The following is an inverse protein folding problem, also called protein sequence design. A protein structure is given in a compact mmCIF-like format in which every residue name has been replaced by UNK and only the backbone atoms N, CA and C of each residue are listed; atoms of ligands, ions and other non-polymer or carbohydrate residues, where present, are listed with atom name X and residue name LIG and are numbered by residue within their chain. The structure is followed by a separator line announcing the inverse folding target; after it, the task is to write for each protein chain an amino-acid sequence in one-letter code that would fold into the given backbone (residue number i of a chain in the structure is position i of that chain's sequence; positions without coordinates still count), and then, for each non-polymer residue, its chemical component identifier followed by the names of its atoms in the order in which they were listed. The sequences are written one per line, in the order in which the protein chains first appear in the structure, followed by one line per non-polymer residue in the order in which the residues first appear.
data_IF_829853359570
#
_entry.id   IF_829853359570
#
_cell.length_a   1.000
_cell.length_b   1.000
_cell.length_c   1.000
_cell.angle_alpha   90.00
_cell.angle_beta   90.00
_cell.angle_gamma   90.00
#
_symmetry.space_group_name_H-M   'P 1'
#
loop_
_entity.id
_entity.type
_entity.pdbx_description
1 polymer ?
#
# COMPACT_ATOMS: atom_id res chain seq x y z
N UNK A 1 49.59 -20.40 -17.39
CA UNK A 1 50.05 -20.39 -18.56
C UNK A 1 48.97 -19.30 -19.26
N UNK A 2 49.47 -18.59 -20.10
CA UNK A 2 48.92 -17.14 -20.51
C UNK A 2 48.16 -16.99 -21.72
N UNK A 3 48.02 -18.45 -22.18
CA UNK A 3 47.24 -18.71 -23.36
C UNK A 3 45.72 -18.64 -23.76
N UNK A 4 44.98 -18.60 -22.34
CA UNK A 4 43.64 -18.55 -22.15
C UNK A 4 42.78 -17.23 -22.68
N UNK A 5 43.76 -15.50 -22.97
CA UNK A 5 42.98 -14.18 -22.84
C UNK A 5 43.08 -13.63 -23.97
N UNK A 6 43.68 -14.49 -25.78
CA UNK A 6 44.19 -13.88 -26.73
C UNK A 6 43.05 -14.37 -27.72
N UNK A 7 42.17 -15.23 -27.67
CA UNK A 7 41.09 -15.82 -28.73
C UNK A 7 39.94 -14.83 -28.82
N UNK A 8 39.47 -14.46 -29.59
CA UNK A 8 38.02 -13.77 -29.82
C UNK A 8 37.21 -12.41 -29.23
N UNK A 9 38.54 -11.62 -28.14
CA UNK A 9 37.31 -10.14 -28.05
C UNK A 9 36.72 -10.20 -29.27
N UNK A 10 35.50 -10.39 -29.03
CA UNK A 10 35.14 -9.49 -30.69
C UNK A 10 35.39 -7.75 -30.81
N UNK A 11 35.75 -7.29 -32.11
CA UNK A 11 35.94 -6.06 -32.69
C UNK A 11 34.86 -5.27 -31.76
N UNK A 12 34.87 -3.93 -31.91
CA UNK A 12 33.84 -3.07 -31.45
C UNK A 12 32.78 -3.30 -32.37
N UNK A 13 33.56 -3.16 -33.68
CA UNK A 13 31.99 -3.33 -34.82
C UNK A 13 30.97 -5.08 -34.81
N UNK A 14 32.11 -5.70 -34.69
CA UNK A 14 30.88 -7.35 -34.41
C UNK A 14 30.43 -7.38 -33.28
N UNK A 15 30.63 -6.43 -31.94
CA UNK A 15 30.38 -6.02 -30.66
C UNK A 15 28.78 -5.35 -30.96
N UNK A 16 29.34 -4.43 -31.51
CA UNK A 16 28.18 -3.45 -31.97
C UNK A 16 26.84 -4.11 -33.23
N UNK A 17 27.32 -5.00 -34.27
CA UNK A 17 26.43 -5.75 -34.65
C UNK A 17 25.91 -6.58 -34.68
N UNK A 18 26.24 -7.23 -33.00
CA UNK A 18 25.76 -8.32 -32.20
C UNK A 18 24.73 -7.86 -31.47
N UNK A 19 24.56 -6.88 -30.88
CA UNK A 19 23.75 -5.62 -30.04
C UNK A 19 22.67 -5.03 -30.49
N UNK A 20 22.79 -4.41 -31.84
CA UNK A 20 21.89 -4.14 -32.46
C UNK A 20 21.15 -5.26 -33.06
N UNK A 21 21.53 -6.86 -33.64
CA UNK A 21 20.78 -7.62 -34.32
C UNK A 21 20.00 -8.22 -33.03
N UNK A 22 20.50 -8.12 -31.78
CA UNK A 22 19.87 -8.45 -30.46
C UNK A 22 18.43 -7.89 -30.08
N UNK A 23 19.40 -6.44 -30.19
CA UNK A 23 17.85 -5.51 -29.67
C UNK A 23 16.93 -5.31 -30.86
N UNK A 24 17.00 -5.34 -31.95
CA UNK A 24 16.04 -5.20 -32.74
C UNK A 24 15.29 -6.78 -32.67
N UNK A 25 15.89 -7.92 -32.56
CA UNK A 25 15.33 -9.44 -32.32
C UNK A 25 14.34 -8.96 -30.89
N UNK A 26 14.31 -8.12 -29.87
CA UNK A 26 13.32 -7.96 -28.99
C UNK A 26 13.03 -7.02 -29.09
N UNK A 27 12.55 -6.33 -29.70
CA UNK A 27 11.95 -5.03 -30.03
C UNK A 27 10.79 -6.14 -31.11
N UNK A 28 11.56 -6.72 -32.17
CA UNK A 28 10.13 -7.68 -32.83
C UNK A 28 9.42 -8.74 -32.08
N UNK A 29 9.88 -9.05 -30.82
CA UNK A 29 9.65 -9.67 -29.37
C UNK A 29 8.35 -8.68 -29.07
N UNK A 30 8.55 -7.41 -28.51
CA UNK A 30 7.52 -6.90 -27.45
C UNK A 30 6.91 -6.59 -28.94
N UNK A 31 6.89 -6.35 -30.09
CA UNK A 31 5.86 -5.64 -30.95
C UNK A 31 4.81 -6.45 -30.80
N UNK A 32 5.02 -7.93 -30.85
CA UNK A 32 4.04 -8.97 -30.73
C UNK A 32 3.25 -9.37 -29.77
N UNK A 33 4.03 -9.19 -28.37
CA UNK A 33 3.38 -9.61 -26.96
C UNK A 33 3.12 -8.45 -26.12
N UNK A 34 3.64 -6.97 -26.49
CA UNK A 34 3.04 -5.54 -25.58
C UNK A 34 1.31 -5.52 -25.14
N UNK A 35 0.63 -6.31 -26.04
CA UNK A 35 -0.71 -6.24 -26.03
C UNK A 35 -1.01 -7.22 -25.01
N UNK A 36 -0.53 -8.23 -24.68
CA UNK A 36 -0.75 -9.32 -23.99
C UNK A 36 -0.61 -9.48 -22.74
N UNK A 37 0.47 -8.49 -22.51
CA UNK A 37 1.38 -8.58 -20.76
C UNK A 37 0.27 -8.57 -19.67
N UNK A 38 -0.12 -9.92 -18.67
CA UNK A 38 -1.12 -10.24 -17.88
C UNK A 38 -0.99 -8.88 -16.89
N UNK A 39 -0.25 -7.96 -16.50
CA UNK A 39 -0.32 -7.65 -15.31
C UNK A 39 -0.02 -6.02 -15.48
N UNK A 40 -0.98 -4.88 -15.45
CA UNK A 40 -0.86 -3.43 -15.46
C UNK A 40 0.31 -2.80 -15.97
N UNK A 41 1.64 -3.55 -14.56
CA UNK A 41 2.48 -2.66 -14.93
C UNK A 41 3.94 -2.89 -15.78
N UNK A 42 3.54 -4.60 -15.89
CA UNK A 42 4.19 -4.51 -17.09
C UNK A 42 3.77 -4.46 -18.78
N UNK A 43 2.36 -3.64 -19.10
CA UNK A 43 1.77 -3.25 -20.11
C UNK A 43 2.62 -1.87 -20.17
N UNK A 44 2.77 -0.92 -19.22
CA UNK A 44 2.91 0.30 -18.88
C UNK A 44 4.57 0.08 -19.19
N UNK A 45 5.43 -0.60 -18.50
CA UNK A 45 6.31 -0.85 -19.19
C UNK A 45 7.14 -1.54 -20.70
N UNK A 46 6.13 -1.99 -20.91
CA UNK A 46 5.94 -2.46 -22.93
C UNK A 46 5.74 -1.16 -23.59
N UNK A 47 4.81 -0.26 -23.29
CA UNK A 47 4.60 0.91 -23.54
C UNK A 47 5.85 2.00 -23.92
N UNK A 48 6.78 1.97 -22.51
CA UNK A 48 8.05 2.45 -22.01
C UNK A 48 8.86 2.40 -23.10
N UNK A 49 8.67 1.01 -23.30
CA UNK A 49 10.07 0.30 -24.07
C UNK A 49 9.92 0.74 -25.96
N UNK A 50 8.68 0.76 -26.46
CA UNK A 50 8.47 1.18 -27.45
C UNK A 50 8.55 2.20 -27.89
N UNK A 51 8.07 3.44 -26.90
CA UNK A 51 8.34 4.87 -26.75
C UNK A 51 10.06 5.16 -27.01
N UNK A 52 10.73 4.74 -25.99
CA UNK A 52 12.05 4.54 -25.88
C UNK A 52 12.80 4.27 -27.29
N UNK A 53 12.16 3.07 -27.64
CA UNK A 53 12.80 2.05 -28.99
C UNK A 53 12.59 3.25 -30.27
N UNK A 54 11.59 3.93 -30.26
CA UNK A 54 11.16 4.78 -31.49
C UNK A 54 11.67 5.92 -31.60
N UNK A 55 12.11 6.61 -30.42
CA UNK A 55 13.06 7.55 -30.23
C UNK A 55 14.40 7.45 -30.21
N UNK A 56 14.81 6.25 -30.36
CA UNK A 56 15.92 5.79 -29.98
C UNK A 56 16.69 5.51 -31.67
N UNK A 57 15.72 4.80 -32.21
CA UNK A 57 15.43 4.28 -33.84
C UNK A 57 15.11 5.51 -35.16
N UNK A 58 15.70 6.21 -35.26
CA UNK A 58 15.16 7.11 -36.33
C UNK A 58 13.89 6.91 -37.29
N UNK A 59 14.18 5.55 -38.32
CA UNK A 59 13.79 4.77 -38.71
C UNK A 59 12.44 3.92 -38.41
N UNK A 60 12.35 3.88 -36.79
CA UNK A 60 10.81 3.43 -36.09
C UNK A 60 9.75 4.84 -35.82
N UNK A 61 9.84 5.74 -36.31
CA UNK A 61 8.45 6.90 -36.36
C UNK A 61 6.88 5.73 -36.03
N UNK A 62 7.34 4.59 -36.34
CA UNK A 62 5.42 3.88 -36.27
C UNK A 62 5.93 3.75 -34.91
N UNK A 63 7.09 2.89 -34.40
CA UNK A 63 6.81 2.21 -33.32
C UNK A 63 6.67 3.37 -31.82
N UNK A 64 7.09 4.33 -32.23
CA UNK A 64 6.93 5.85 -31.41
C UNK A 64 5.80 5.95 -31.29
N UNK A 65 5.10 6.57 -32.52
CA UNK A 65 3.27 6.38 -32.32
C UNK A 65 2.52 4.97 -31.93
N UNK A 66 2.87 4.34 -31.95
CA UNK A 66 2.54 2.80 -31.74
C UNK A 66 2.23 2.75 -30.06
N UNK A 67 3.94 3.01 -29.40
CA UNK A 67 3.63 3.11 -27.82
C UNK A 67 2.87 4.40 -27.25
N UNK A 68 2.85 5.61 -27.70
CA UNK A 68 2.42 6.67 -27.18
C UNK A 68 0.44 6.06 -27.35
N UNK A 69 -0.04 5.84 -28.40
CA UNK A 69 -1.60 5.40 -28.37
C UNK A 69 -1.78 4.26 -27.48
N UNK A 70 -0.79 3.25 -27.07
CA UNK A 70 -0.64 2.59 -26.06
C UNK A 70 -0.49 2.95 -24.87
N UNK A 71 0.22 3.83 -24.62
CA UNK A 71 0.46 4.78 -23.26
C UNK A 71 -1.17 5.26 -23.26
N UNK A 72 -1.93 6.01 -23.97
CA UNK A 72 -3.20 6.75 -23.58
C UNK A 72 -4.26 5.80 -23.41
N UNK A 73 -3.94 4.58 -24.03
CA UNK A 73 -5.00 3.80 -23.59
C UNK A 73 -5.03 3.07 -21.88
N UNK A 74 -3.48 2.97 -21.91
CA UNK A 74 -3.23 2.35 -20.39
C UNK A 74 -3.56 3.57 -19.45
N UNK A 75 -3.22 4.80 -20.00
CA UNK A 75 -3.80 5.95 -18.69
C UNK A 75 -4.90 5.90 -18.36
N UNK A 76 -5.99 5.78 -19.68
CA UNK A 76 -7.22 5.82 -19.46
C UNK A 76 -7.87 4.85 -18.90
N UNK A 77 -7.24 3.79 -18.95
CA UNK A 77 -7.92 2.21 -18.28
C UNK A 77 -7.57 1.85 -16.81
N UNK A 78 -6.39 2.78 -16.36
CA UNK A 78 -5.42 2.12 -15.11
C UNK A 78 -5.25 2.99 -14.69
N UNK A 79 -5.88 3.86 -14.43
CA UNK A 79 -5.45 5.35 -13.71
C UNK A 79 -6.92 6.06 -13.66
N UNK A 80 -7.42 6.01 -12.03
CA UNK A 80 -8.62 6.68 -11.76
C UNK A 80 -8.36 8.28 -11.19
N UNK A 81 -9.70 8.21 -11.60
CA UNK A 81 -10.02 10.04 -11.38
C UNK A 81 -9.75 10.78 -10.24
N UNK A 82 -8.48 10.10 -8.93
CA UNK A 82 -8.23 10.68 -7.84
C UNK A 82 -6.36 10.81 -8.22
N UNK A 83 -6.30 9.93 -9.33
CA UNK A 83 -4.68 10.10 -9.99
C UNK A 83 -4.05 8.76 -9.82
N UNK A 84 -4.59 7.95 -8.53
CA UNK A 84 -4.09 6.70 -8.24
C UNK A 84 -4.40 5.88 -9.83
N UNK A 85 -3.90 4.41 -8.96
CA UNK A 85 -3.78 3.49 -10.27
C UNK A 85 -4.26 2.54 -9.65
N UNK A 86 -5.18 1.56 -10.54
CA UNK A 86 -6.13 0.58 -10.14
C UNK A 86 -5.68 -0.80 -9.34
N UNK A 87 -4.55 -0.62 -9.42
CA UNK A 87 -4.36 -1.75 -8.79
C UNK A 87 -3.99 -1.33 -6.93
N UNK A 88 -4.33 -0.21 -6.33
CA UNK A 88 -4.39 0.08 -5.38
C UNK A 88 -3.57 0.45 -4.54
N UNK A 89 -2.26 -0.85 -5.12
CA UNK A 89 -0.91 -1.44 -4.14
C UNK A 89 -0.32 0.28 -4.38
N UNK A 90 0.14 0.88 -3.10
CA UNK A 90 1.35 1.98 -2.87
C UNK A 90 2.27 1.91 -3.70
N UNK A 91 2.97 0.16 -3.54
CA UNK A 91 4.34 0.53 -4.84
C UNK A 91 4.26 0.25 -6.01
N UNK A 92 3.01 -0.59 -6.29
CA UNK A 92 2.67 0.02 -7.89
C UNK A 92 2.19 1.31 -8.31
N UNK A 93 1.59 2.35 -7.26
CA UNK A 93 1.64 3.69 -7.64
C UNK A 93 3.64 4.36 -7.93
N UNK A 94 4.45 4.00 -7.34
CA UNK A 94 5.26 4.50 -7.16
C UNK A 94 6.22 3.66 -8.64
N UNK A 95 6.02 2.04 -9.02
CA UNK A 95 6.87 1.73 -10.18
C UNK A 95 5.95 2.38 -11.33
N UNK A 96 4.16 2.75 -11.20
CA UNK A 96 3.74 2.89 -12.40
C UNK A 96 4.56 4.77 -12.33
N UNK A 97 4.56 5.44 -11.88
CA UNK A 97 5.11 6.93 -11.59
C UNK A 97 6.70 7.48 -12.33
N UNK A 98 7.62 5.84 -11.99
CA UNK A 98 9.08 5.97 -12.41
C UNK A 98 9.08 5.65 -14.30
N UNK A 99 7.88 4.58 -14.63
CA UNK A 99 7.56 4.30 -15.68
C UNK A 99 7.75 5.74 -16.47
N UNK A 100 6.29 6.59 -16.18
CA UNK A 100 5.73 7.94 -16.88
C UNK A 100 6.81 8.68 -16.98
N UNK A 101 7.51 8.91 -15.51
CA UNK A 101 8.64 10.04 -15.56
C UNK A 101 9.72 9.69 -16.79
N UNK A 102 10.25 8.24 -16.82
CA UNK A 102 11.06 8.50 -17.75
C UNK A 102 10.55 8.06 -18.78
N UNK A 103 9.25 8.13 -19.58
CA UNK A 103 8.33 8.12 -20.46
C UNK A 103 8.86 10.05 -20.64
N UNK A 104 8.17 11.13 -20.13
CA UNK A 104 8.65 12.12 -20.06
C UNK A 104 9.66 12.55 -20.42
N UNK A 105 10.89 12.25 -19.62
CA UNK A 105 12.44 12.65 -19.79
C UNK A 105 12.71 12.41 -20.84
N UNK A 106 12.63 10.81 -21.75
CA UNK A 106 12.85 10.43 -23.00
C UNK A 106 12.34 11.53 -24.20
N UNK A 107 11.11 11.91 -23.98
CA UNK A 107 10.70 12.62 -25.26
C UNK A 107 11.06 14.15 -24.75
N UNK A 108 11.10 14.66 -23.77
CA UNK A 108 11.91 16.20 -23.55
C UNK A 108 13.12 15.57 -23.94
N UNK A 109 14.24 14.69 -23.79
CA UNK A 109 15.48 14.48 -24.39
C UNK A 109 15.93 14.69 -26.13
N UNK A 110 14.31 14.02 -26.62
CA UNK A 110 14.23 13.56 -27.72
C UNK A 110 13.97 15.32 -28.61
N UNK A 111 13.51 16.24 -27.75
CA UNK A 111 12.89 17.74 -28.73
C UNK A 111 11.11 17.00 -29.06
N UNK A 112 10.40 16.05 -28.40
CA UNK A 112 8.69 15.48 -28.29
C UNK A 112 8.27 16.32 -27.68
N UNK A 113 7.20 16.47 -28.33
CA UNK A 113 5.74 17.12 -27.32
C UNK A 113 5.56 15.94 -26.37
N UNK A 114 5.61 16.76 -25.40
CA UNK A 114 4.92 15.87 -23.61
C UNK A 114 3.33 15.83 -24.48
N UNK A 115 2.58 14.87 -24.40
CA UNK A 115 1.37 14.38 -24.33
C UNK A 115 1.08 15.10 -22.94
N UNK A 116 -0.57 15.95 -22.93
CA UNK A 116 -1.38 16.73 -21.96
C UNK A 116 -1.46 15.53 -21.10
N UNK A 117 -2.17 14.65 -21.47
CA UNK A 117 -2.32 12.92 -20.61
C UNK A 117 -1.51 12.61 -19.86
N UNK A 118 -0.06 12.53 -20.13
CA UNK A 118 1.02 11.92 -19.20
C UNK A 118 1.63 13.03 -18.54
N UNK A 119 1.22 14.13 -18.73
CA UNK A 119 1.79 15.25 -17.39
C UNK A 119 0.67 14.98 -16.22
N UNK A 120 0.01 15.03 -16.55
CA UNK A 120 -1.75 15.20 -15.80
C UNK A 120 -1.54 13.76 -14.84
N UNK A 121 -1.24 12.46 -16.01
CA UNK A 121 -1.08 11.34 -14.63
C UNK A 121 -0.18 11.43 -14.29
N UNK A 122 1.30 11.68 -14.48
CA UNK A 122 2.46 12.42 -13.83
C UNK A 122 2.04 12.89 -12.38
N UNK A 123 1.23 14.10 -12.51
CA UNK A 123 0.76 14.93 -11.40
C UNK A 123 0.31 14.20 -10.21
N UNK A 124 -1.04 13.59 -10.89
CA UNK A 124 -2.51 12.89 -9.75
C UNK A 124 -1.37 11.51 -9.67
N UNK A 125 -0.51 10.85 -10.00
CA UNK A 125 0.06 9.40 -9.54
C UNK A 125 1.09 10.30 -8.50
N UNK A 126 1.55 11.01 -8.44
CA UNK A 126 2.46 12.29 -7.58
C UNK A 126 2.31 12.39 -6.49
N UNK A 127 0.64 12.90 -6.61
CA UNK A 127 0.03 13.49 -5.02
C UNK A 127 -0.95 11.79 -4.44
N UNK A 128 -1.08 10.98 -5.57
CA UNK A 128 -0.88 9.95 -4.90
C UNK A 128 -0.01 8.99 -4.09
N UNK A 129 1.28 9.40 -4.46
CA UNK A 129 2.08 8.24 -3.62
C UNK A 129 2.69 9.30 -2.54
N UNK A 130 2.56 10.47 -2.65
CA UNK A 130 2.92 11.03 -1.01
C UNK A 130 1.92 11.06 -0.17
N UNK A 131 0.62 10.87 -0.61
CA UNK A 131 -0.60 9.78 0.22
C UNK A 131 -0.03 9.14 1.03
N UNK A 132 0.42 8.09 0.32
CA UNK A 132 0.43 7.10 0.67
C UNK A 132 2.14 6.64 1.45
N UNK A 133 2.77 7.88 1.61
CA UNK A 133 3.75 7.72 2.65
C UNK A 133 3.26 8.08 4.32
N UNK A 134 4.21 7.33 5.08
CA UNK A 134 4.18 7.75 6.48
C UNK A 134 5.50 8.45 6.88
N UNK A 135 5.67 9.61 7.60
CA UNK A 135 6.30 10.19 8.58
C UNK A 135 7.82 9.92 7.98
N UNK A 136 8.08 9.00 8.04
CA UNK A 136 9.53 8.49 8.00
C UNK A 136 9.74 8.60 6.05
N UNK A 137 8.71 8.89 5.27
CA UNK A 137 9.10 9.06 4.23
C UNK A 137 8.99 7.33 3.16
N UNK A 138 8.98 6.07 4.17
CA UNK A 138 8.31 5.22 3.68
C UNK A 138 6.77 5.12 3.19
N UNK A 139 5.89 3.91 2.16
CA UNK A 139 5.13 3.68 1.90
C UNK A 139 4.47 2.54 2.94
N UNK A 140 2.84 3.08 2.68
CA UNK A 140 2.03 2.34 3.66
C UNK A 140 2.13 0.65 2.91
N UNK A 141 1.94 -0.26 3.81
CA UNK A 141 2.22 -1.49 3.66
C UNK A 141 0.68 -2.50 3.17
N UNK A 142 -0.11 -1.69 1.76
CA UNK A 142 -1.29 -2.39 1.64
C UNK A 142 -0.87 -3.14 0.35
N UNK A 143 -1.60 -4.47 -0.33
CA UNK A 143 -1.98 -4.78 -1.52
C UNK A 143 -0.21 -5.65 -2.09
N UNK A 144 0.63 -5.72 -1.35
CA UNK A 144 1.55 -6.40 -1.99
C UNK A 144 2.96 -5.39 -1.63
N UNK A 145 2.91 -4.46 -1.05
CA UNK A 145 3.67 -3.12 -0.75
C UNK A 145 4.58 -3.34 0.38
N UNK A 146 5.99 -3.02 0.47
CA UNK A 146 6.81 -2.61 1.24
C UNK A 146 7.26 -1.24 1.34
N UNK A 147 7.77 -0.68 2.64
CA UNK A 147 7.99 0.54 2.77
C UNK A 147 9.01 1.85 1.90
N UNK A 148 9.36 0.65 0.85
CA UNK A 148 10.72 1.25 -0.13
C UNK A 148 11.55 2.14 -0.01
N UNK A 149 12.45 2.52 -0.86
CA UNK A 149 13.08 2.74 -0.01
C UNK A 149 13.69 4.35 -0.33
N UNK A 150 13.02 5.38 0.57
CA UNK A 150 12.86 6.38 0.51
C UNK A 150 13.69 7.75 0.20
N UNK A 151 14.66 7.69 -0.41
CA UNK A 151 15.63 8.37 -0.99
C UNK A 151 15.23 7.76 -2.61
N UNK A 152 14.92 6.87 -3.20
CA UNK A 152 14.36 6.57 -4.36
C UNK A 152 13.18 6.99 -4.79
N UNK A 153 12.19 7.04 -3.95
CA UNK A 153 11.04 7.92 -4.08
C UNK A 153 11.29 9.41 -3.71
N UNK A 154 11.80 9.67 -3.14
CA UNK A 154 12.40 11.01 -2.93
C UNK A 154 12.53 11.58 -4.34
N UNK A 155 14.00 11.45 -4.60
CA UNK A 155 14.43 11.67 -6.10
C UNK A 155 13.03 11.53 -7.16
N UNK A 156 12.43 10.29 -7.56
CA UNK A 156 10.82 10.35 -8.37
C UNK A 156 10.06 11.26 -8.08
N UNK A 157 9.96 11.68 -6.94
CA UNK A 157 8.57 12.70 -6.33
C UNK A 157 9.69 14.30 -7.26
N UNK A 158 10.73 14.18 -6.61
CA UNK A 158 11.34 15.32 -7.17
C UNK A 158 11.75 15.40 -8.80
N UNK A 159 11.76 14.36 -9.21
CA UNK A 159 11.86 14.63 -10.96
C UNK A 159 10.33 14.96 -11.64
N UNK A 160 9.17 14.31 -10.49
CA UNK A 160 7.87 14.52 -11.20
C UNK A 160 7.10 15.23 -11.05
N UNK A 161 7.50 16.10 -9.69
CA UNK A 161 6.36 17.27 -9.46
C UNK A 161 7.39 17.59 -8.26
N UNK A 162 8.12 18.90 -8.12
CA UNK A 162 8.57 19.19 -6.61
C UNK A 162 7.56 19.56 -5.76
N UNK A 163 6.20 20.25 -6.12
CA UNK A 163 5.20 20.73 -5.13
C UNK A 163 4.36 20.43 -5.22
N UNK A 164 3.61 19.57 -5.54
CA UNK A 164 2.05 18.79 -5.84
C UNK A 164 2.04 18.71 -4.57
N UNK A 165 0.62 19.49 -4.49
CA UNK A 165 -0.23 19.07 -2.76
C UNK A 165 -0.47 17.85 -2.60
N UNK A 166 -0.68 17.26 -1.38
CA UNK A 166 -0.96 16.37 -1.09
C UNK A 166 -2.80 16.08 -0.38
N UNK A 167 -3.10 15.28 -1.68
CA UNK A 167 -4.83 15.15 -1.03
C UNK A 167 -4.73 14.98 0.29
N UNK A 168 -6.32 14.68 1.12
CA UNK A 168 -6.20 14.16 2.06
C UNK A 168 -7.13 12.68 1.87
N UNK A 169 -7.73 12.62 0.73
CA UNK A 169 -8.25 11.45 0.50
C UNK A 169 -8.08 10.94 -1.29
N UNK A 170 -7.91 9.81 -0.98
CA UNK A 170 -7.90 9.20 -2.52
C UNK A 170 -9.21 8.41 -2.78
N UNK A 171 -10.40 8.65 -3.08
CA UNK A 171 -11.47 8.33 -2.96
C UNK A 171 -12.24 7.11 -4.17
N UNK A 172 -11.50 7.47 -5.63
CA UNK A 172 -11.23 6.54 -6.17
C UNK A 172 -10.43 5.60 -6.20
N UNK A 173 -9.45 5.51 -6.00
CA UNK A 173 -8.37 4.91 -5.24
C UNK A 173 -8.90 4.09 -3.83
N UNK A 174 -9.27 4.29 -3.09
CA UNK A 174 -10.25 3.88 -2.11
C UNK A 174 -9.25 3.94 -0.48
N UNK A 175 -8.75 4.97 -0.12
CA UNK A 175 -8.08 5.57 0.82
C UNK A 175 -8.22 6.78 1.48
N UNK A 176 -8.39 6.79 3.09
CA UNK A 176 -8.44 7.85 3.42
C UNK A 176 -7.11 8.29 4.67
N UNK A 177 -6.64 9.53 4.70
CA UNK A 177 -5.61 9.47 5.43
C UNK A 177 -6.28 10.67 5.99
N UNK A 178 -6.29 10.62 7.22
CA UNK A 178 -6.06 11.12 8.67
C UNK A 178 -4.47 12.05 9.02
N UNK A 179 -4.34 13.29 9.67
CA UNK A 179 -3.25 14.25 9.67
C UNK A 179 -3.55 14.85 10.82
N UNK A 180 -2.79 14.90 12.08
CA UNK A 180 -3.01 15.70 12.82
C UNK A 180 -2.16 16.21 13.98
N UNK A 181 -1.08 16.85 14.23
CA UNK A 181 0.03 17.15 14.97
C UNK A 181 1.28 16.29 14.16
N UNK A 182 1.76 15.19 14.63
CA UNK A 182 3.42 14.31 14.24
C UNK A 182 2.37 13.32 13.97
N UNK A 183 0.90 13.07 14.28
CA UNK A 183 0.66 11.21 14.05
C UNK A 183 -0.16 11.77 12.69
N UNK A 184 0.10 10.23 11.55
CA UNK A 184 -0.56 9.88 10.45
C UNK A 184 -1.14 8.56 10.61
N UNK A 185 -2.74 8.53 10.05
CA UNK A 185 -3.45 7.34 9.97
C UNK A 185 -3.59 7.26 8.55
N UNK A 186 -3.08 6.35 7.57
CA UNK A 186 -3.94 6.02 6.59
C UNK A 186 -4.90 4.35 6.35
N UNK A 187 -5.87 4.76 6.31
CA UNK A 187 -7.20 3.89 6.28
C UNK A 187 -7.50 3.17 4.62
N UNK A 188 -7.30 1.98 4.41
CA UNK A 188 -8.00 1.11 3.41
C UNK A 188 -9.41 1.19 3.28
N UNK A 189 -10.01 1.99 2.78
CA UNK A 189 -11.83 2.07 2.75
C UNK A 189 -11.96 1.73 1.24
N UNK A 190 -11.54 0.98 0.48
CA UNK A 190 -12.09 0.53 -0.73
C UNK A 190 -12.40 -0.74 -0.51
N UNK A 191 -13.02 -1.54 -1.87
CA UNK A 191 -13.20 -2.70 -2.39
C UNK A 191 -11.62 -3.00 -2.67
N UNK A 192 -11.55 -4.32 -3.14
CA UNK A 192 -10.87 -5.19 -3.49
C UNK A 192 -10.48 -4.92 -4.87
N UNK A 193 -8.88 -4.81 -5.57
CA UNK A 193 -9.12 -4.25 -6.64
C UNK A 193 -9.88 -5.37 -7.64
N UNK A 194 -10.08 -5.29 -8.99
CA UNK A 194 -11.01 -5.24 -9.92
C UNK A 194 -9.91 -6.47 -10.75
N UNK A 195 -10.65 -7.27 -11.01
CA UNK A 195 -10.06 -8.88 -11.51
C UNK A 195 -9.33 -8.16 -12.75
N UNK A 196 -7.54 -8.77 -13.06
CA UNK A 196 -6.60 -8.32 -14.10
C UNK A 196 -5.89 -6.66 -13.11
N UNK A 197 -6.58 -6.57 -12.02
CA UNK A 197 -5.34 -5.35 -10.90
C UNK A 197 -5.26 -6.13 -9.82
N UNK A 198 -5.02 -7.35 -9.54
CA UNK A 198 -5.63 -7.96 -8.39
C UNK A 198 -4.80 -8.69 -7.58
N UNK A 199 -3.53 -9.04 -9.33
CA UNK A 199 -2.93 -10.13 -8.63
C UNK A 199 -2.29 -9.97 -7.32
N UNK A 200 -1.95 -8.69 -6.66
CA UNK A 200 -1.12 -8.76 -5.91
C UNK A 200 -2.33 -7.73 -4.67
N UNK A 201 -3.23 -8.32 -4.65
CA UNK A 201 -4.45 -7.66 -3.43
C UNK A 201 -4.22 -8.41 -2.31
N UNK A 202 -4.20 -7.59 -1.41
CA UNK A 202 -4.50 -8.57 -0.21
C UNK A 202 -5.91 -8.32 0.87
N UNK A 203 -6.48 -9.20 1.72
CA UNK A 203 -7.82 -8.92 2.09
C UNK A 203 -7.80 -7.60 3.28
N UNK A 204 -7.77 -6.53 2.72
CA UNK A 204 -7.14 -5.75 4.35
C UNK A 204 -8.07 -4.50 3.97
N UNK A 205 -9.40 -4.93 4.04
CA UNK A 205 -10.68 -4.16 4.50
C UNK A 205 -10.76 -3.46 5.38
N UNK A 206 -11.00 -2.22 5.67
CA UNK A 206 -10.59 -1.55 6.53
C UNK A 206 -9.62 -1.58 7.73
N UNK A 207 -8.10 -2.27 7.29
CA UNK A 207 -7.24 -2.06 7.80
C UNK A 207 -6.48 -1.08 7.65
N UNK A 208 -5.94 0.05 8.88
CA UNK A 208 -5.14 1.17 9.12
C UNK A 208 -3.76 1.01 9.79
N UNK A 209 -2.64 2.13 9.07
CA UNK A 209 -1.67 2.13 9.68
C UNK A 209 -1.47 3.24 10.26
N UNK A 210 -0.78 3.62 11.56
CA UNK A 210 -0.18 4.55 12.35
C UNK A 210 0.74 4.83 12.50
N UNK A 211 1.28 6.35 12.06
CA UNK A 211 2.83 6.69 12.34
C UNK A 211 3.06 8.10 12.97
N UNK A 212 3.76 8.27 13.99
CA UNK A 212 3.75 9.26 14.90
C UNK A 212 5.40 10.00 14.06
N UNK A 213 4.91 11.17 13.65
CA UNK A 213 6.31 11.76 13.39
C UNK A 213 7.28 10.77 12.43
N UNK A 214 8.39 10.53 12.85
CA UNK A 214 9.03 9.40 11.73
C UNK A 214 9.23 7.68 12.32
N UNK A 215 8.41 7.90 13.40
CA UNK A 215 8.25 6.37 13.74
C UNK A 215 6.94 5.36 13.30
N UNK A 216 7.04 4.29 13.05
CA UNK A 216 5.83 3.42 12.76
C UNK A 216 5.30 2.72 14.11
N UNK A 217 3.93 2.97 14.16
CA UNK A 217 3.17 2.32 15.76
C UNK A 217 2.30 0.77 15.25
N UNK A 218 1.52 1.58 14.25
CA UNK A 218 0.53 0.13 13.70
C UNK A 218 0.93 0.18 12.60
N UNK A 219 1.22 -0.80 11.82
CA UNK A 219 1.49 -1.63 10.65
C UNK A 219 0.83 -2.77 9.96
N UNK A 220 0.53 -2.98 8.53
CA UNK A 220 0.21 -4.39 8.22
C UNK A 220 1.51 -5.24 8.17
N UNK A 221 1.64 -6.00 7.78
CA UNK A 221 2.82 -7.08 8.02
C UNK A 221 3.54 -6.90 6.34
N UNK A 222 2.94 -6.27 5.38
CA UNK A 222 3.78 -6.04 4.19
C UNK A 222 3.72 -7.07 3.11
N UNK A 223 4.60 -7.13 2.44
CA UNK A 223 4.49 -8.59 1.31
C UNK A 223 5.92 -8.98 1.89
N UNK A 224 6.11 -10.25 1.61
CA UNK A 224 6.97 -11.73 1.68
C UNK A 224 7.37 -11.27 0.34
N UNK A 225 8.41 -11.80 -0.20
CA UNK A 225 9.48 -12.11 -1.44
C UNK A 225 8.62 -12.95 -2.29
N UNK A 226 8.93 -13.33 -3.60
CA UNK A 226 7.94 -13.94 -4.92
C UNK A 226 8.69 -15.40 -4.32
N UNK A 227 9.64 -15.24 -3.82
CA UNK A 227 10.57 -16.48 -3.66
C UNK A 227 9.99 -17.92 -2.47
N UNK A 228 8.73 -17.13 -1.66
CA UNK A 228 8.62 -17.44 -0.56
C UNK A 228 6.66 -17.57 -0.51
N UNK A 229 6.25 -18.72 -1.60
CA UNK A 229 4.97 -18.48 -1.63
C UNK A 229 4.21 -18.77 -0.54
N UNK A 230 4.86 -19.51 0.19
CA UNK A 230 3.80 -19.57 1.80
C UNK A 230 3.58 -18.10 2.17
N UNK A 231 4.55 -17.48 2.83
CA UNK A 231 4.32 -16.89 3.06
C UNK A 231 3.66 -15.61 2.50
N UNK A 232 3.83 -15.45 1.07
CA UNK A 232 3.24 -14.46 0.08
C UNK A 232 1.97 -14.90 0.13
N UNK A 233 1.09 -16.34 0.42
CA UNK A 233 -0.30 -16.27 0.42
C UNK A 233 -0.87 -15.74 2.11
N UNK A 234 0.47 -16.38 2.67
CA UNK A 234 0.22 -15.91 4.20
C UNK A 234 -0.77 -13.75 4.73
N UNK A 235 0.62 -13.46 4.04
CA UNK A 235 0.80 -11.76 4.66
C UNK A 235 -0.55 -11.45 3.51
N UNK A 236 -1.09 -12.03 2.89
CA UNK A 236 -2.35 -11.54 1.72
C UNK A 236 -3.50 -11.67 2.55
N UNK A 237 -3.96 -12.55 3.45
CA UNK A 237 -4.96 -12.50 4.61
C UNK A 237 -4.72 -11.49 5.51
N UNK A 238 -6.57 -11.49 6.18
CA UNK A 238 -6.74 -10.28 6.98
C UNK A 238 -5.77 -10.61 8.24
N UNK A 239 -5.93 -11.77 8.71
CA UNK A 239 -5.13 -11.87 9.94
C UNK A 239 -3.79 -11.19 9.99
N UNK A 240 -3.03 -10.95 8.39
CA UNK A 240 -1.77 -10.30 8.94
C UNK A 240 -2.10 -8.44 9.04
N UNK A 241 -3.23 -7.90 8.88
CA UNK A 241 -3.38 -6.23 8.70
C UNK A 241 -4.33 -5.86 9.78
N UNK A 242 -4.01 -4.98 10.08
CA UNK A 242 -4.54 -4.55 11.15
C UNK A 242 -5.82 -3.99 11.21
N UNK A 243 -6.89 -4.92 11.13
CA UNK A 243 -8.14 -5.16 10.91
C UNK A 243 -9.05 -6.20 11.61
N UNK A 244 -10.44 -5.91 11.55
CA UNK A 244 -11.20 -6.92 12.19
C UNK A 244 -11.12 -8.65 11.40
N UNK A 245 -11.23 -9.04 11.78
CA UNK A 245 -11.11 -10.81 10.58
C UNK A 245 -12.24 -11.58 11.71
N UNK A 246 -13.33 -12.18 10.98
CA UNK A 246 -14.16 -12.68 11.17
C UNK A 246 -14.22 -14.14 11.44
N UNK A 247 -14.55 -15.43 11.98
CA UNK A 247 -14.73 -16.73 12.17
C UNK A 247 -13.31 -17.09 11.98
N UNK A 248 -11.92 -16.63 11.92
CA UNK A 248 -11.27 -16.79 11.27
C UNK A 248 -10.62 -16.60 9.77
N UNK A 249 -11.77 -15.68 9.33
CA UNK A 249 -11.73 -15.96 7.75
C UNK A 249 -11.22 -14.69 6.97
N UNK A 250 -11.02 -14.34 6.01
CA UNK A 250 -10.66 -13.39 5.57
C UNK A 250 -11.42 -12.61 4.84
N UNK A 251 -11.45 -11.23 4.87
CA UNK A 251 -12.70 -10.35 4.23
C UNK A 251 -13.34 -10.67 2.91
N UNK A 252 -11.78 -10.98 1.83
CA UNK A 252 -11.93 -11.59 0.54
C UNK A 252 -10.86 -12.36 0.38
N UNK A 253 -12.00 -13.32 0.14
CA UNK A 253 -11.34 -15.38 -0.14
C UNK A 253 -10.13 -14.86 -1.54
N UNK A 254 -8.56 -15.52 -0.96
CA UNK A 254 -7.93 -15.57 -1.89
C UNK A 254 -7.49 -16.74 -2.70
N UNK A 255 -7.18 -16.50 -3.80
CA UNK A 255 -7.06 -17.50 -4.70
C UNK A 255 -4.79 -17.60 -4.83
N UNK A 256 -4.53 -19.02 -5.05
CA UNK A 256 -3.19 -18.70 -4.45
C UNK A 256 -2.37 -18.78 -5.85
N UNK A 257 -2.94 -18.56 -6.95
CA UNK A 257 -2.74 -18.10 -8.47
C UNK A 257 -2.46 -16.21 -7.99
N UNK A 258 -2.47 -15.69 -7.35
CA UNK A 258 -3.11 -14.19 -6.86
C UNK A 258 -4.14 -13.71 -6.96
N UNK A 259 -5.40 -12.89 -6.79
CA UNK A 259 -6.05 -12.03 -6.79
C UNK A 259 -6.63 -12.35 -5.92
N UNK A 260 -7.99 -11.82 -5.64
CA UNK A 260 -8.99 -12.59 -4.83
C UNK A 260 -10.47 -12.79 -5.21
N UNK A 261 -11.01 -13.63 -5.01
CA UNK A 261 -12.59 -13.76 -5.22
C UNK A 261 -13.36 -12.49 -5.24
N UNK A 262 -14.05 -11.93 -6.21
CA UNK A 262 -14.91 -11.20 -6.11
C UNK A 262 -15.88 -11.87 -5.40
N UNK A 263 -15.89 -10.98 -3.66
CA UNK A 263 -17.18 -11.38 -3.20
C UNK A 263 -18.00 -10.21 -3.28
N UNK A 264 -19.14 -10.29 -3.63
CA UNK A 264 -20.04 -9.29 -4.18
C UNK A 264 -20.31 -8.54 -2.37
N UNK A 265 -19.65 -7.27 -2.53
CA UNK A 265 -19.74 -6.50 -0.87
C UNK A 265 -19.33 -5.75 -1.16
N UNK A 266 -20.12 -4.07 -0.67
CA UNK A 266 -19.63 -2.78 -0.93
C UNK A 266 -18.91 -2.03 0.56
N UNK A 267 -17.64 -1.29 0.10
CA UNK A 267 -16.68 -1.04 1.21
C UNK A 267 -17.60 0.64 0.91
N UNK A 268 -18.02 1.26 2.22
CA UNK A 268 -18.39 2.49 2.08
C UNK A 268 -17.76 3.26 3.21
N UNK A 269 -17.25 4.73 3.04
CA UNK A 269 -16.67 5.53 3.74
C UNK A 269 -16.97 6.93 3.69
N UNK A 270 -17.37 7.35 4.65
CA UNK A 270 -17.69 9.11 5.00
C UNK A 270 -16.62 9.65 5.79
N UNK A 271 -16.01 10.95 5.75
CA UNK A 271 -15.00 11.71 6.20
C UNK A 271 -15.76 13.04 6.95
N UNK A 272 -15.28 13.20 8.25
CA UNK A 272 -16.04 14.52 8.94
C UNK A 272 -15.06 15.25 9.31
N UNK A 273 -14.41 16.31 9.38
CA UNK A 273 -13.56 16.98 9.90
C UNK A 273 -14.08 18.24 10.70
N UNK A 274 -14.20 18.55 11.76
CA UNK A 274 -14.24 19.68 12.97
C UNK A 274 -13.28 19.80 13.89
N UNK A 275 -12.66 21.42 13.65
CA UNK A 275 -12.00 22.07 14.78
C UNK A 275 -10.45 21.60 15.17
N UNK A 276 -9.98 20.97 14.01
CA UNK A 276 -8.77 20.06 13.82
C UNK A 276 -9.06 18.58 13.73
N UNK A 277 -10.11 18.04 14.48
CA UNK A 277 -10.27 16.77 14.50
C UNK A 277 -11.10 15.53 13.30
N UNK A 278 -10.05 14.36 12.94
CA UNK A 278 -11.05 13.81 11.85
C UNK A 278 -11.63 12.54 12.40
N UNK A 279 -12.72 12.26 11.90
CA UNK A 279 -13.55 11.48 12.15
C UNK A 279 -13.63 10.33 10.51
N UNK A 280 -13.14 9.00 10.74
CA UNK A 280 -13.33 8.31 8.91
C UNK A 280 -14.81 7.24 9.83
N UNK A 281 -15.99 7.19 9.23
CA UNK A 281 -16.79 5.99 9.31
C UNK A 281 -17.04 5.48 8.20
N UNK A 282 -16.25 4.33 8.41
CA UNK A 282 -16.19 2.84 6.55
C UNK A 282 -17.02 1.73 7.47
N UNK A 283 -17.29 1.09 6.68
CA UNK A 283 -18.42 -0.06 6.94
C UNK A 283 -18.46 -0.97 5.44
N UNK A 284 -18.23 -2.20 6.26
CA UNK A 284 -18.41 -3.03 4.54
C UNK A 284 -19.39 -4.37 4.63
N UNK A 285 -19.73 -4.93 4.19
CA UNK A 285 -20.71 -6.30 3.97
C UNK A 285 -19.92 -7.91 3.55
N UNK A 286 -18.60 -7.57 3.09
CA UNK A 286 -17.62 -8.62 3.00
C UNK A 286 -17.60 -10.03 3.67
N UNK A 287 -18.29 -9.69 4.72
CA UNK A 287 -18.79 -11.30 5.80
C UNK A 287 -19.59 -11.51 5.77
N UNK A 288 -21.11 -10.79 5.42
CA UNK A 288 -22.65 -10.72 5.12
C UNK A 288 -22.87 -12.26 4.54
N UNK A 289 -22.41 -12.41 3.32
CA UNK A 289 -22.56 -13.82 2.35
C UNK A 289 -22.29 -14.56 3.36
N UNK A 290 -21.28 -14.95 3.88
CA UNK A 290 -20.44 -16.65 4.71
C UNK A 290 -20.74 -16.21 6.24
N UNK A 291 -21.33 -15.29 6.71
CA UNK A 291 -21.63 -15.49 8.29
C UNK A 291 -22.75 -14.36 8.90
N UNK A 292 -23.31 -13.46 7.91
CA UNK A 292 -24.37 -12.81 8.08
C UNK A 292 -24.14 -11.42 9.20
N UNK A 293 -22.62 -11.58 9.06
CA UNK A 293 -22.18 -10.28 9.81
C UNK A 293 -21.58 -9.18 8.24
N UNK A 294 -21.80 -7.67 8.81
CA UNK A 294 -21.33 -6.35 8.41
C UNK A 294 -20.52 -6.12 9.47
N UNK A 295 -19.34 -5.36 9.34
CA UNK A 295 -18.89 -4.65 9.79
C UNK A 295 -18.70 -2.79 9.49
N UNK A 296 -18.49 -2.46 10.81
CA UNK A 296 -18.01 -1.05 10.79
C UNK A 296 -16.97 -0.24 11.67
N UNK A 297 -16.38 0.37 11.14
CA UNK A 297 -15.28 0.80 11.87
C UNK A 297 -14.86 2.17 11.79
N UNK A 298 -15.26 3.15 13.17
CA UNK A 298 -15.01 4.56 12.88
C UNK A 298 -13.90 4.89 13.87
N UNK A 299 -13.46 5.75 13.37
CA UNK A 299 -11.73 5.73 13.61
C UNK A 299 -12.00 7.85 13.93
N UNK A 300 -11.81 8.07 15.12
CA UNK A 300 -11.62 9.61 15.88
C UNK A 300 -10.37 9.82 15.93
N UNK A 301 -9.48 10.52 15.27
CA UNK A 301 -8.25 11.68 15.40
C UNK A 301 -8.39 12.71 16.31
N UNK A 302 -8.13 13.09 17.39
CA UNK A 302 -7.91 14.04 18.27
C UNK A 302 -7.19 15.61 17.65
N UNK A 303 -7.14 16.14 17.73
CA UNK A 303 -6.70 17.57 17.29
C UNK A 303 -5.07 17.85 16.96
N UNK A 304 -4.88 17.30 18.27
CA UNK A 304 -3.16 17.24 18.14
C UNK A 304 -2.89 16.03 17.77
N UNK A 305 -3.61 15.54 17.30
CA UNK A 305 -2.95 13.66 16.99
C UNK A 305 -2.27 12.82 18.33
N UNK A 306 -2.26 13.32 18.92
CA UNK A 306 -1.76 11.98 20.74
C UNK A 306 -3.18 11.08 20.79
N UNK A 307 -3.68 11.75 20.61
CA UNK A 307 -5.44 10.56 20.94
C UNK A 307 -6.11 9.75 19.62
N UNK A 308 -5.89 9.19 19.29
CA UNK A 308 -6.37 8.15 18.01
C UNK A 308 -7.62 6.93 18.67
N UNK A 309 -8.74 6.98 18.65
CA UNK A 309 -9.53 6.44 19.38
C UNK A 309 -10.78 5.37 17.86
N UNK A 310 -10.83 4.28 18.04
CA UNK A 310 -11.58 3.38 17.38
C UNK A 310 -12.59 2.63 18.06
N UNK A 311 -13.62 2.44 17.19
CA UNK A 311 -15.28 1.58 17.44
C UNK A 311 -15.17 0.18 16.41
N UNK A 312 -15.55 -0.54 15.99
CA UNK A 312 -15.65 -1.42 15.53
C UNK A 312 -16.80 -1.58 16.20
N UNK A 313 -17.93 -2.35 15.11
CA UNK A 313 -19.31 -2.82 15.39
C UNK A 313 -19.41 -3.95 14.34
N UNK A 314 -20.02 -5.13 14.83
CA UNK A 314 -20.43 -5.95 14.04
C UNK A 314 -21.84 -6.23 14.25
N UNK A 315 -22.41 -6.70 13.45
CA UNK A 315 -24.00 -6.57 13.09
C UNK A 315 -24.21 -7.85 12.57
N UNK A 316 -25.21 -8.33 13.22
CA UNK A 316 -25.49 -9.59 12.58
C UNK A 316 -25.80 -10.70 13.81
N UNK A 317 -25.81 -12.11 13.75
CA UNK A 317 -26.16 -13.05 14.34
C UNK A 317 -25.04 -13.39 15.79
N UNK A 318 -25.64 -13.79 16.50
CA UNK A 318 -24.40 -13.78 17.53
C UNK A 318 -23.96 -15.26 17.96
N UNK A 319 -22.77 -15.49 18.63
CA UNK A 319 -22.55 -16.34 19.12
C UNK A 319 -20.70 -16.41 17.87
N UNK A 320 -20.73 -15.70 16.82
CA UNK A 320 -19.75 -16.16 15.93
C UNK A 320 -18.27 -15.07 16.54
N UNK A 321 -17.21 -15.76 16.17
CA UNK A 321 -16.22 -15.15 16.75
C UNK A 321 -15.41 -14.39 15.76
N UNK A 322 -14.62 -13.37 16.25
CA UNK A 322 -13.79 -12.37 15.88
C UNK A 322 -12.54 -11.71 16.53
N UNK A 323 -11.96 -11.32 16.05
CA UNK A 323 -10.44 -10.57 16.62
C UNK A 323 -9.98 -9.44 15.66
N UNK A 324 -10.17 -8.40 16.50
CA UNK A 324 -9.06 -7.01 16.27
C UNK A 324 -7.81 -6.83 15.92
N UNK A 325 -7.57 -7.22 14.98
CA UNK A 325 -5.71 -7.36 14.75
C UNK A 325 -5.18 -5.97 15.14
N UNK A 326 -3.64 -5.80 15.90
CA UNK A 326 -3.25 -4.53 15.60
C UNK A 326 -2.08 -4.51 15.71
N UNK A 327 -1.09 -4.84 14.57
CA UNK A 327 0.27 -5.30 13.94
C UNK A 327 0.99 -4.25 14.99
N UNK A 328 2.53 -4.69 15.42
CA UNK A 328 3.07 -2.89 16.01
C UNK A 328 4.36 -3.29 15.07
N UNK A 329 4.88 -2.34 14.93
CA UNK A 329 6.36 -2.05 14.14
C UNK A 329 7.30 -2.86 14.81
N UNK A 330 8.23 -3.54 14.65
CA UNK A 330 9.08 -4.25 14.75
C UNK A 330 9.63 -3.75 15.90
N UNK A 331 10.21 -2.35 15.74
CA UNK A 331 10.62 -1.39 16.78
C UNK A 331 10.16 -0.87 18.35
N UNK A 332 8.75 -1.64 18.10
CA UNK A 332 8.09 -1.01 19.03
C UNK A 332 7.58 -2.22 20.29
N UNK A 333 8.15 -2.00 21.52
CA UNK A 333 8.30 -2.56 22.27
C UNK A 333 6.56 -2.93 23.19
N UNK A 334 6.13 -3.64 23.80
CA UNK A 334 4.66 -3.90 24.07
C UNK A 334 4.34 -4.80 25.48
N UNK A 335 3.80 -4.00 26.36
CA UNK A 335 3.98 -4.43 27.37
C UNK A 335 1.83 -4.65 28.09
N UNK A 336 1.45 -5.78 28.39
CA UNK A 336 0.76 -5.88 28.90
C UNK A 336 0.31 -5.13 30.19
N UNK A 337 -0.77 -4.70 29.97
CA UNK A 337 -1.32 -3.65 31.82
C UNK A 337 -2.46 -4.31 32.32
N UNK A 338 -2.93 -4.02 33.82
CA UNK A 338 -3.95 -4.31 34.25
C UNK A 338 -4.99 -5.76 33.95
N UNK A 339 -3.78 -6.83 33.97
CA UNK A 339 -4.77 -7.85 33.95
C UNK A 339 -5.56 -7.76 32.02
N UNK A 340 -4.62 -7.03 31.54
CA UNK A 340 -5.32 -7.58 29.61
C UNK A 340 -6.18 -6.51 29.08
N UNK A 341 -6.50 -4.87 29.78
CA UNK A 341 -6.93 -4.28 29.78
C UNK A 341 -6.65 -3.30 28.79
N UNK A 342 -5.60 -2.98 29.16
CA UNK A 342 -4.46 -1.82 28.60
C UNK A 342 -3.46 -2.73 28.46
N UNK A 343 -2.83 -1.87 27.17
CA UNK A 343 -1.05 -2.21 26.69
C UNK A 343 0.04 -0.71 26.68
N UNK A 344 0.78 -1.35 27.08
CA UNK A 344 1.30 -0.05 26.98
C UNK A 344 2.44 -0.02 25.54
N UNK A 345 2.56 0.83 24.79
CA UNK A 345 3.53 0.64 23.36
C UNK A 345 4.40 1.81 23.45
N UNK A 346 5.82 1.02 23.52
CA UNK A 346 7.11 2.03 23.21
C UNK A 346 7.89 2.32 21.95
N UNK A 347 7.72 4.04 21.75
CA UNK A 347 8.57 3.78 20.14
C UNK A 347 9.94 4.03 20.22
N UNK A 348 10.98 3.43 19.57
CA UNK A 348 12.19 3.64 19.45
C UNK A 348 12.90 5.25 20.31
N UNK A 349 12.33 6.10 19.84
CA UNK A 349 12.49 7.73 20.76
C UNK A 349 11.95 7.15 22.04
N UNK A 350 11.77 6.53 22.56
CA UNK A 350 11.17 6.31 24.36
C UNK A 350 9.56 7.70 24.32
N UNK A 351 9.07 7.90 23.40
CA UNK A 351 7.50 8.16 23.54
C UNK A 351 6.60 6.65 23.68
N UNK A 352 6.27 6.76 24.47
CA UNK A 352 5.11 5.29 25.23
C UNK A 352 3.48 6.45 24.91
N UNK A 353 2.91 5.15 24.28
CA UNK A 353 1.22 4.92 24.13
C UNK A 353 0.69 4.21 24.52
N UNK A 354 -0.35 4.71 25.41
CA UNK A 354 -1.37 3.66 25.99
C UNK A 354 -2.49 3.36 25.15
N UNK A 355 -2.52 1.82 24.64
CA UNK A 355 -3.96 1.38 24.53
C UNK A 355 -4.87 0.88 25.27
N UNK A 356 -6.53 1.21 25.35
CA UNK A 356 -7.40 0.82 26.08
C UNK A 356 -8.25 0.36 25.35
N UNK A 357 -9.02 -0.82 25.82
CA UNK A 357 -9.69 -1.42 25.22
C UNK A 357 -11.14 -1.92 25.88
N UNK A 358 -12.35 -1.62 25.23
CA UNK A 358 -13.50 -2.17 26.26
C UNK A 358 -14.17 -3.13 25.09
N UNK A 359 -15.03 -4.22 25.40
CA UNK A 359 -15.97 -4.89 24.25
C UNK A 359 -15.64 -5.97 23.85
N UNK A 360 -14.48 -6.28 24.61
CA UNK A 360 -13.26 -7.75 23.99
C UNK A 360 -11.97 -7.69 24.65
N UNK A 361 -11.46 -8.94 24.90
CA UNK A 361 -10.54 -9.35 25.50
C UNK A 361 -9.14 -9.06 24.86
N UNK A 362 -8.19 -8.06 25.40
CA UNK A 362 -7.00 -7.63 24.58
C UNK A 362 -5.70 -8.52 25.12
N UNK A 363 -4.98 -9.33 23.78
CA UNK A 363 -4.24 -10.51 24.12
C UNK A 363 -2.88 -9.71 23.61
N UNK A 364 -1.03 -10.00 24.00
CA UNK A 364 -0.28 -9.77 23.05
C UNK A 364 0.23 -10.95 22.54
N UNK A 365 0.79 -11.02 21.31
CA UNK A 365 0.97 -11.74 20.48
C UNK A 365 1.97 -11.87 19.99
N UNK A 366 2.61 -13.15 18.91
CA UNK A 366 3.69 -12.56 18.27
C UNK A 366 3.12 -12.26 16.78
N UNK A 367 4.08 -11.74 15.79
CA UNK A 367 3.75 -11.02 14.48
C UNK A 367 4.91 -11.58 13.91
N UNK A 368 4.43 -11.27 12.18
CA UNK A 368 5.59 -11.56 11.24
C UNK A 368 5.79 -10.34 10.44
N UNK A 369 6.83 -9.30 9.99
CA UNK A 369 6.75 -8.13 9.44
C UNK A 369 7.48 -8.36 8.09
N UNK A 370 7.59 -7.72 7.29
CA UNK A 370 8.47 -8.11 5.84
C UNK A 370 8.14 -6.82 5.19
N UNK A 371 8.02 -5.38 5.77
CA UNK A 371 8.23 -4.14 5.34
C UNK A 371 9.01 -3.89 5.23
N UNK A 372 10.44 -3.80 5.40
CA UNK A 372 11.54 -3.11 4.93
C UNK A 372 12.90 -3.83 4.34
N UNK A 373 12.14 -4.75 3.04
CA UNK A 373 12.63 -5.68 1.99
C UNK A 373 12.73 -6.81 1.59
N UNK A 374 11.91 -6.83 2.07
CA UNK A 374 11.10 -8.81 2.03
C UNK A 374 11.99 -9.38 2.88
N UNK A 375 12.77 -9.68 3.95
CA UNK A 375 13.18 -10.53 5.34
C UNK A 375 12.09 -10.22 6.22
N UNK A 376 12.08 -11.57 6.74
CA UNK A 376 11.08 -11.83 7.99
C UNK A 376 11.33 -11.47 9.27
N UNK A 377 11.25 -9.85 9.61
CA UNK A 377 11.31 -9.98 11.23
C UNK A 377 10.47 -9.85 12.00
N UNK A 378 10.99 -10.63 13.33
CA UNK A 378 9.56 -10.80 14.39
C UNK A 378 8.97 -9.41 14.98
N UNK A 379 7.73 -9.52 14.94
CA UNK A 379 6.89 -8.26 15.90
C UNK A 379 6.26 -8.95 16.47
N UNK A 380 5.52 -8.21 17.33
CA UNK A 380 4.25 -8.34 18.25
C UNK A 380 3.08 -8.05 17.35
N UNK A 381 2.09 -8.33 18.14
CA UNK A 381 0.46 -7.85 17.73
C UNK A 381 -0.21 -7.84 18.86
N UNK A 382 -0.95 -6.64 19.09
CA UNK A 382 -2.22 -6.71 19.54
C UNK A 382 -3.76 -7.19 19.17
N UNK A 383 -4.16 -8.29 20.23
CA UNK A 383 -5.61 -8.86 19.67
C UNK A 383 -6.32 -8.40 20.68
N UNK A 384 -7.55 -7.91 20.26
CA UNK A 384 -8.85 -8.16 20.31
C UNK A 384 -9.77 -9.04 20.21
N UNK A 385 -9.96 -9.93 21.00
CA UNK A 385 -10.70 -11.08 20.81
C UNK A 385 -12.08 -11.33 21.08
N UNK A 386 -13.17 -11.81 21.04
CA UNK A 386 -14.42 -12.11 21.41
C UNK A 386 -15.30 -13.26 20.45
N UNK A 387 -16.74 -12.95 21.17
CA UNK A 387 -17.85 -13.59 20.35
C UNK A 387 -18.85 -12.39 20.08
N UNK A 388 -19.22 -12.49 19.05
CA UNK A 388 -21.15 -11.47 19.10
C UNK A 388 -21.74 -12.05 20.06
N UNK A 389 -22.61 -11.14 20.48
CA UNK A 389 -23.16 -11.41 21.49
C UNK A 389 -24.72 -11.00 20.95
N UNK A 390 -26.10 -11.32 21.77
CA UNK A 390 -26.96 -10.88 21.72
C UNK A 390 -27.74 -9.89 21.37
N UNK A 391 -28.34 -9.55 20.25
CA UNK A 391 -28.92 -8.50 20.33
C UNK A 391 -28.67 -7.41 18.55
N UNK A 392 -28.05 -8.22 18.06
CA UNK A 392 -27.79 -7.80 16.72
C UNK A 392 -26.54 -7.29 16.30
N UNK A 393 -26.36 -6.42 17.72
CA UNK A 393 -25.02 -5.81 17.37
C UNK A 393 -24.10 -6.02 18.62
N UNK A 394 -22.18 -6.59 18.46
CA UNK A 394 -21.24 -5.72 19.24
C UNK A 394 -20.32 -5.07 18.86
N UNK A 395 -20.26 -4.08 19.60
CA UNK A 395 -19.69 -2.96 19.97
C UNK A 395 -17.84 -3.12 20.81
N UNK A 396 -16.92 -2.91 19.79
CA UNK A 396 -15.55 -3.19 20.69
C UNK A 396 -14.80 -1.52 20.48
N UNK A 397 -14.59 -0.97 21.56
CA UNK A 397 -14.29 0.18 21.66
C UNK A 397 -12.09 0.23 22.11
N UNK A 398 -12.00 0.74 21.26
CA UNK A 398 -10.21 1.14 21.70
C UNK A 398 -10.00 2.27 21.62
N UNK A 399 -8.63 2.63 22.37
CA UNK A 399 -8.04 4.28 22.26
C UNK A 399 -6.96 3.85 22.37
N UNK A 400 -5.98 5.01 21.21
CA UNK A 400 -4.53 4.87 20.97
C UNK A 400 -4.03 6.34 21.93
N UNK A 401 -3.40 6.37 23.00
CA UNK A 401 -3.38 8.08 23.61
C UNK A 401 -1.89 7.82 23.40
N UNK A 402 -1.21 8.74 23.76
CA UNK A 402 0.45 9.03 24.12
C UNK A 402 0.12 9.29 25.58
N UNK A 403 1.27 8.89 26.12
CA UNK A 403 1.45 9.14 27.81
C UNK A 403 2.69 10.64 28.01
N UNK A 404 1.62 11.18 28.83
CA UNK A 404 2.12 12.33 29.31
C UNK A 404 3.98 11.84 29.40
N UNK A 405 4.87 12.86 29.37
CA UNK A 405 6.09 12.77 29.95
C UNK A 405 5.70 13.11 31.00
N UNK A 406 7.04 11.75 31.56
CA UNK A 406 6.63 12.02 33.61
C UNK A 406 7.81 13.57 33.74
N UNK A 407 7.02 14.36 34.30
CA UNK A 407 7.87 15.50 34.87
C UNK A 407 8.76 14.78 35.26
N UNK A 408 10.02 15.84 34.83
CA UNK A 408 11.11 15.57 35.66
C UNK A 408 11.42 16.55 36.86
N UNK A 409 11.73 15.80 38.15
CA UNK A 409 11.21 15.96 39.02
C UNK A 409 12.41 17.18 39.37
N UNK A 410 12.08 18.55 39.20
CA UNK A 410 13.20 19.58 39.65
C UNK A 410 13.91 18.85 40.77
N UNK A 411 15.08 18.38 40.37
CA UNK A 411 16.01 18.22 41.84
C UNK A 411 16.56 19.80 42.43
N UNK A 412 15.75 20.06 43.60
CA UNK A 412 15.93 20.54 44.32
C UNK A 412 17.60 21.22 44.57
#
# INVERSE_FOLDING_TARGET
SPAFIEADAPTDDELHARFFRSLLRQLRHLDRVAGSAPEPIGRLAAAKALVMAGIALPEDAPRLSAGLRRLEKILARDFLSDGGHAARAPGAQVRALRHLVDIRAALGAAGRSIPEVLQSAIEGLAAAVRFLRHGDGGLALFHGSNEDENWLIDTLLAHAVPRAAQPLRLAATGYERMQAGRSVAIVDVGAPPHRGFDAEAHASALAFELSVGKERLIVNGGAAPASNAEWRLRQRGSAAHSTVVVAGADSAPLRRGGGTAQGGGAVRALREERDGAVLIDARHDLYAKRFGIALRRRLYMAPGGEDLRGEDTLDGPSGVEFAAHFHLHPDVSASLLQGGTAALLRLPGGTGWRMRSAGAVMALSDSAYFGDGGEIKRAQQLVLAGRTGEGGETVVKWALQREARPREAKKA
#
